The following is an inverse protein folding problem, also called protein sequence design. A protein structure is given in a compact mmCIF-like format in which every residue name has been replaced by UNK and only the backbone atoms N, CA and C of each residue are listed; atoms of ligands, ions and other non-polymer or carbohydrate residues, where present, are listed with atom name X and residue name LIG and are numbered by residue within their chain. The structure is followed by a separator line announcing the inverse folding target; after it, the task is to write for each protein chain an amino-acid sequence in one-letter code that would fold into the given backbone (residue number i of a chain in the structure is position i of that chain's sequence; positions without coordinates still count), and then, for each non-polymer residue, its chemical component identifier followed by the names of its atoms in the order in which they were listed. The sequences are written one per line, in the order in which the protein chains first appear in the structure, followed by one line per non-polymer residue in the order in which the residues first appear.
data_IF_191474835994
#
_entry.id   IF_191474835994
#
_cell.length_a   1.000
_cell.length_b   1.000
_cell.length_c   1.000
_cell.angle_alpha   90.00
_cell.angle_beta   90.00
_cell.angle_gamma   90.00
#
_symmetry.space_group_name_H-M   'P 1'
#
loop_
_entity.id
_entity.type
_entity.pdbx_description
1 polymer ?
#
# COMPACT_ATOMS: atom_id res chain seq x y z
N UNK A 1 31.10 38.45 25.48
CA UNK A 1 30.21 38.45 24.38
C UNK A 1 30.36 37.39 23.75
N UNK A 2 29.04 36.50 23.96
CA UNK A 2 28.85 35.54 23.19
C UNK A 2 27.91 35.71 21.90
N UNK A 3 27.97 35.73 20.89
CA UNK A 3 26.55 36.06 19.96
C UNK A 3 25.73 34.20 19.37
N UNK A 4 24.70 34.52 20.27
CA UNK A 4 23.47 33.55 19.95
C UNK A 4 23.20 33.58 18.44
N UNK A 5 23.73 32.62 18.13
CA UNK A 5 22.90 31.74 16.79
C UNK A 5 21.86 31.62 16.35
N UNK A 6 20.98 31.95 15.99
CA UNK A 6 19.28 31.38 15.60
C UNK A 6 19.36 30.49 14.83
N UNK A 7 18.98 29.32 15.57
CA UNK A 7 19.20 28.34 14.33
C UNK A 7 17.69 28.10 14.20
N UNK A 8 16.82 28.56 12.86
CA UNK A 8 15.71 28.93 12.17
C UNK A 8 15.56 27.67 11.94
N UNK A 9 14.63 26.47 12.48
CA UNK A 9 13.82 25.52 11.59
C UNK A 9 13.23 25.54 10.59
N UNK A 10 13.94 25.36 9.77
CA UNK A 10 13.28 25.24 8.24
C UNK A 10 12.08 23.85 8.19
N UNK A 11 11.05 24.24 8.16
CA UNK A 11 9.87 23.32 8.66
C UNK A 11 9.82 22.98 6.93
N UNK A 12 10.24 21.94 6.60
CA UNK A 12 9.88 21.62 5.35
C UNK A 12 8.34 20.86 5.17
N UNK A 13 7.30 21.76 4.65
CA UNK A 13 6.26 21.73 4.18
C UNK A 13 5.75 21.09 3.45
N UNK A 14 5.97 19.47 3.40
CA UNK A 14 6.20 18.59 2.35
C UNK A 14 4.66 18.46 1.45
N UNK A 15 3.95 18.90 1.84
CA UNK A 15 2.43 19.20 1.02
C UNK A 15 2.33 20.16 0.03
N UNK A 16 3.58 21.24 -0.22
CA UNK A 16 3.11 22.10 -0.72
C UNK A 16 4.09 21.51 -2.76
N UNK A 17 5.10 20.36 -2.16
CA UNK A 17 5.50 20.59 -3.52
C UNK A 17 4.80 19.60 -4.71
N UNK A 18 3.37 18.99 -4.34
CA UNK A 18 2.59 18.30 -5.30
C UNK A 18 1.98 19.09 -6.34
N UNK A 19 2.16 19.89 -5.76
CA UNK A 19 1.24 21.48 -6.73
C UNK A 19 2.01 21.99 -7.93
N UNK A 20 3.11 22.50 -7.13
CA UNK A 20 4.18 23.76 -7.93
C UNK A 20 4.89 23.07 -9.21
N UNK A 21 4.51 21.79 -9.80
CA UNK A 21 5.20 21.02 -10.91
C UNK A 21 4.37 21.14 -11.77
N UNK A 22 2.56 21.70 -11.82
CA UNK A 22 1.96 21.06 -12.56
C UNK A 22 1.62 22.33 -14.10
N UNK A 23 2.79 22.52 -14.56
CA UNK A 23 3.25 23.88 -15.65
C UNK A 23 4.17 23.23 -16.55
N UNK A 24 4.18 22.47 -17.72
CA UNK A 24 4.96 22.18 -18.71
C UNK A 24 5.29 20.47 -18.66
N UNK A 25 4.12 20.03 -18.21
CA UNK A 25 4.82 18.36 -19.11
C UNK A 25 3.40 17.42 -19.53
N UNK A 26 2.78 18.22 -20.11
CA UNK A 26 1.55 17.36 -20.66
C UNK A 26 2.02 15.99 -21.30
N UNK A 27 3.31 15.83 -21.52
CA UNK A 27 3.67 14.25 -22.19
C UNK A 27 4.37 13.45 -21.48
N UNK A 28 4.75 13.54 -20.01
CA UNK A 28 5.54 12.85 -19.22
C UNK A 28 4.57 12.14 -17.80
N UNK A 29 3.44 12.00 -18.32
CA UNK A 29 2.73 11.41 -17.49
C UNK A 29 2.85 9.92 -17.05
N UNK A 30 3.29 8.97 -17.82
CA UNK A 30 3.25 8.00 -17.86
C UNK A 30 4.68 7.16 -17.38
N UNK A 31 5.87 7.81 -17.33
CA UNK A 31 7.18 7.01 -17.15
C UNK A 31 7.47 7.71 -15.66
N UNK A 32 6.88 8.22 -14.52
CA UNK A 32 7.01 8.41 -13.21
C UNK A 32 7.00 6.84 -12.72
N UNK A 33 6.28 6.12 -13.11
CA UNK A 33 5.62 5.03 -12.54
C UNK A 33 6.66 3.51 -11.97
N UNK A 34 7.69 3.50 -12.99
CA UNK A 34 8.98 2.74 -13.53
C UNK A 34 10.11 3.04 -13.17
N UNK A 35 10.52 4.19 -12.32
CA UNK A 35 11.98 4.44 -11.83
C UNK A 35 11.95 3.38 -10.43
N UNK A 36 12.89 2.78 -10.14
CA UNK A 36 13.42 1.74 -9.41
C UNK A 36 14.67 3.09 -8.09
N UNK A 37 14.47 3.31 -7.11
CA UNK A 37 15.46 3.79 -6.13
C UNK A 37 16.24 2.98 -5.52
N UNK A 38 17.81 3.03 -5.14
CA UNK A 38 17.74 1.85 -4.28
C UNK A 38 18.25 3.04 -2.73
N UNK A 39 17.39 1.73 -1.92
CA UNK A 39 17.32 2.44 -0.38
C UNK A 39 18.15 1.55 0.50
N UNK A 40 19.24 2.08 1.09
CA UNK A 40 20.06 1.22 2.19
C UNK A 40 19.67 1.59 3.29
N UNK A 41 20.21 0.81 4.42
CA UNK A 41 19.89 0.79 5.37
C UNK A 41 21.24 -0.17 6.67
N UNK A 42 21.57 -0.25 7.76
CA UNK A 42 22.03 -1.22 8.74
C UNK A 42 21.11 -1.30 9.38
N UNK A 43 20.90 -2.64 10.30
CA UNK A 43 20.12 -3.07 11.22
C UNK A 43 20.55 -3.95 12.35
N UNK A 44 20.65 -3.84 13.28
CA UNK A 44 21.26 -5.03 14.33
C UNK A 44 20.77 -6.68 13.60
N UNK A 45 22.27 -6.92 14.07
CA UNK A 45 22.27 -8.55 13.17
C UNK A 45 21.21 -9.64 13.51
N UNK A 46 20.61 -9.57 14.98
CA UNK A 46 19.17 -10.21 15.24
C UNK A 46 18.47 -10.01 14.23
N UNK A 47 18.12 -9.07 14.02
CA UNK A 47 17.17 -8.74 12.93
C UNK A 47 17.42 -9.20 11.28
N UNK A 48 18.65 -9.03 10.69
CA UNK A 48 19.13 -9.65 9.40
C UNK A 48 19.07 -10.93 9.73
N UNK A 49 19.20 -11.92 10.83
CA UNK A 49 18.82 -12.83 11.07
C UNK A 49 17.51 -13.52 10.66
N UNK A 50 16.77 -12.59 11.27
CA UNK A 50 15.04 -13.09 11.27
C UNK A 50 14.74 -12.60 9.89
N UNK A 51 15.43 -11.57 9.23
CA UNK A 51 14.94 -11.35 7.49
C UNK A 51 15.33 -12.55 7.10
N UNK A 52 16.59 -12.92 7.08
CA UNK A 52 17.29 -14.02 5.87
C UNK A 52 16.58 -16.02 6.70
N UNK A 53 16.13 -15.44 7.75
CA UNK A 53 14.94 -17.29 7.65
C UNK A 53 13.45 -17.05 7.09
N UNK A 54 13.28 -15.82 7.43
CA UNK A 54 11.99 -16.08 6.80
C UNK A 54 12.04 -15.51 5.01
N UNK A 55 12.93 -14.97 4.29
CA UNK A 55 13.80 -15.08 3.23
C UNK A 55 13.41 -16.47 2.72
N UNK A 56 13.92 -17.98 3.06
CA UNK A 56 14.39 -19.12 3.06
C UNK A 56 13.39 -19.69 3.00
N UNK A 57 12.07 -19.29 4.04
CA UNK A 57 10.98 -20.12 4.32
C UNK A 57 9.79 -19.50 2.83
N UNK A 58 9.78 -18.25 2.63
CA UNK A 58 9.31 -17.70 1.46
C UNK A 58 9.99 -18.04 -0.04
N UNK A 59 11.00 -18.28 0.08
CA UNK A 59 11.64 -19.40 -1.47
C UNK A 59 11.77 -17.82 -1.83
N UNK A 60 12.11 -16.68 -1.45
CA UNK A 60 12.25 -15.43 -1.90
C UNK A 60 13.76 -15.01 -1.77
N UNK A 61 14.77 -14.00 -2.48
CA UNK A 61 16.00 -13.44 -2.01
C UNK A 61 15.70 -12.41 -0.91
N UNK A 62 16.95 -12.15 -0.12
CA UNK A 62 16.78 -11.27 1.23
C UNK A 62 16.44 -9.95 0.43
N UNK A 63 16.68 -9.46 -0.55
CA UNK A 63 16.74 -7.99 -1.03
C UNK A 63 15.60 -8.09 -1.01
N UNK A 64 14.82 -8.59 -2.33
CA UNK A 64 13.03 -8.96 -2.43
C UNK A 64 12.54 -8.84 -1.04
N UNK A 65 12.31 -9.24 -0.23
CA UNK A 65 11.70 -9.69 1.08
C UNK A 65 11.64 -8.65 1.90
N UNK A 66 13.39 -7.36 1.96
CA UNK A 66 13.38 -6.40 2.12
C UNK A 66 12.48 -5.27 1.73
N UNK A 67 12.61 -5.01 0.10
CA UNK A 67 12.40 -4.16 -0.65
C UNK A 67 10.51 -4.51 -0.22
N UNK A 68 10.05 -5.37 -0.15
CA UNK A 68 8.22 -5.86 -0.03
C UNK A 68 8.31 -5.62 1.38
N UNK A 69 9.08 -5.49 2.51
CA UNK A 69 8.73 -4.70 3.75
C UNK A 69 8.75 -3.35 3.57
N UNK A 70 9.93 -3.08 2.89
CA UNK A 70 10.14 -1.23 3.26
C UNK A 70 8.54 -0.67 2.35
N UNK A 71 8.16 -1.05 1.16
CA UNK A 71 6.98 -0.51 0.41
C UNK A 71 5.74 -1.01 0.71
N UNK A 72 5.58 -2.27 1.96
CA UNK A 72 4.10 -2.44 2.65
C UNK A 72 4.30 -1.48 3.95
N UNK A 73 5.29 -1.32 4.32
CA UNK A 73 5.03 -0.20 5.78
C UNK A 73 4.88 1.26 5.10
N UNK A 74 5.60 1.50 3.98
CA UNK A 74 5.42 3.27 3.44
C UNK A 74 3.64 3.52 3.09
N UNK A 75 3.36 1.92 2.31
CA UNK A 75 1.76 1.79 2.15
C UNK A 75 0.86 1.90 2.96
N UNK A 76 0.94 0.93 4.20
CA UNK A 76 0.58 1.15 5.05
C UNK A 76 0.52 2.35 5.98
N UNK A 77 1.33 3.02 5.86
CA UNK A 77 1.60 4.57 6.43
C UNK A 77 1.00 5.76 5.48
N UNK A 78 0.88 5.73 4.66
CA UNK A 78 0.12 6.48 3.32
C UNK A 78 -1.05 6.12 3.58
N UNK A 79 -1.61 5.13 3.35
CA UNK A 79 -3.11 4.55 3.82
C UNK A 79 -3.55 3.85 5.23
N UNK A 80 -3.64 4.65 6.50
CA UNK A 80 -4.18 3.99 7.19
C UNK A 80 -5.53 3.22 7.60
N UNK A 81 -4.98 1.90 7.72
CA UNK A 81 -6.51 0.96 7.60
C UNK A 81 -6.25 -0.12 6.73
N UNK A 82 -5.33 -0.10 5.86
CA UNK A 82 -4.98 -1.12 4.96
C UNK A 82 -3.64 -1.94 5.89
N UNK A 83 -3.47 -3.11 5.20
CA UNK A 83 -2.88 -4.46 5.75
C UNK A 83 -2.24 -5.04 4.71
N UNK A 84 -1.20 -5.48 4.69
CA UNK A 84 -0.96 -6.73 3.69
C UNK A 84 -0.77 -8.08 4.39
N UNK A 85 -1.12 -8.94 3.45
CA UNK A 85 -1.35 -10.40 3.99
C UNK A 85 -1.34 -11.81 2.56
N UNK A 86 -0.50 -12.39 3.44
CA UNK A 86 -0.76 -13.94 1.93
C UNK A 86 -2.06 -14.38 1.65
N UNK A 87 -2.78 -14.26 0.64
CA UNK A 87 -3.64 -15.14 0.17
C UNK A 87 -3.12 -16.50 -0.72
N UNK A 88 -4.33 -16.98 -1.34
CA UNK A 88 -4.12 -18.29 -2.16
C UNK A 88 -3.45 -17.75 -3.56
N UNK A 89 -3.86 -16.20 -3.75
CA UNK A 89 -3.50 -15.42 -4.96
C UNK A 89 -2.25 -14.88 -5.39
N UNK A 90 -1.38 -14.25 -4.14
CA UNK A 90 -0.74 -14.09 -3.55
C UNK A 90 -0.76 -12.99 -2.38
N UNK A 91 0.20 -12.10 -2.72
CA UNK A 91 0.33 -10.96 -1.31
C UNK A 91 -1.16 -10.00 -1.54
N UNK A 92 -1.88 -9.52 -0.76
CA UNK A 92 -3.19 -8.72 -1.50
C UNK A 92 -3.25 -7.67 -0.15
N UNK A 93 -4.27 -6.65 -0.38
CA UNK A 93 -3.97 -5.56 0.36
C UNK A 93 -5.51 -6.12 1.20
N UNK A 94 -5.65 -5.83 2.85
CA UNK A 94 -6.50 -6.11 3.53
C UNK A 94 -7.00 -5.10 4.68
N UNK A 95 -8.47 -4.69 4.70
CA UNK A 95 -9.07 -4.07 5.93
C UNK A 95 -7.80 -4.36 7.46
N UNK A 96 -7.20 -3.36 8.09
CA UNK A 96 -6.69 -3.36 9.18
C UNK A 96 -7.71 -4.09 10.32
N UNK A 97 -7.48 -5.47 11.05
CA UNK A 97 -8.79 -5.97 11.91
C UNK A 97 -9.58 -6.64 11.19
N UNK A 98 -9.85 -6.59 9.59
CA UNK A 98 -10.96 -7.39 9.05
C UNK A 98 -10.69 -8.63 8.26
N UNK A 99 -11.08 -9.34 7.88
CA UNK A 99 -10.58 -10.45 7.19
C UNK A 99 -11.16 -10.32 5.52
N UNK A 100 -11.48 -8.78 5.38
CA UNK A 100 -12.17 -8.26 3.96
C UNK A 100 -10.79 -7.54 3.41
N UNK A 101 -10.43 -8.45 1.65
CA UNK A 101 -9.89 -7.26 1.06
C UNK A 101 -10.33 -6.53 0.38
N UNK A 102 -9.41 -5.60 -0.01
CA UNK A 102 -9.63 -3.85 -0.30
C UNK A 102 -10.60 -4.76 -1.89
N UNK A 103 -10.07 -5.55 -2.51
CA UNK A 103 -11.17 -6.24 -4.10
C UNK A 103 -12.10 -6.41 -4.12
N UNK A 104 -12.82 -7.04 -2.49
CA UNK A 104 -14.09 -7.30 -1.84
C UNK A 104 -14.72 -6.08 -1.83
N UNK A 105 -14.33 -5.06 -1.29
CA UNK A 105 -15.26 -3.60 -1.24
C UNK A 105 -15.14 -3.08 -2.14
N UNK A 106 -14.15 -3.16 -3.31
CA UNK A 106 -14.51 -2.71 -4.46
C UNK A 106 -15.66 -3.17 -5.20
N UNK A 107 -15.78 -4.76 -5.47
CA UNK A 107 -16.98 -5.23 -5.70
C UNK A 107 -18.29 -4.88 -5.14
N UNK A 108 -17.92 -5.30 -3.81
CA UNK A 108 -19.45 -4.27 -3.15
C UNK A 108 -19.78 -3.00 -3.47
N UNK A 109 -18.94 -2.13 -3.40
CA UNK A 109 -19.48 -0.73 -3.79
C UNK A 109 -19.85 -0.55 -5.09
N UNK A 110 -18.88 -1.39 -6.38
CA UNK A 110 -19.50 -1.83 -7.95
C UNK A 110 -20.91 -1.94 -8.22
N UNK A 111 -21.25 -3.01 -7.20
CA UNK A 111 -22.89 -3.47 -6.84
C UNK A 111 -23.78 -2.64 -6.04
N UNK A 112 -23.08 -1.86 -5.00
CA UNK A 112 -24.49 -0.85 -4.47
C UNK A 112 -24.72 0.75 -4.58
N UNK A 113 -23.62 0.68 -5.51
CA UNK A 113 -23.17 2.46 -6.52
C UNK A 113 -22.70 3.14 -5.10
N UNK A 114 -23.33 2.67 -3.84
CA UNK A 114 -23.42 3.72 -2.58
C UNK A 114 -22.61 3.55 -1.41
N UNK A 115 -21.18 4.23 -1.01
CA UNK A 115 -20.07 4.21 0.00
C UNK A 115 -21.16 3.59 1.66
N UNK A 116 -22.83 4.37 1.86
CA UNK A 116 -23.40 4.15 2.87
C UNK A 116 -23.93 3.08 3.18
N UNK A 117 -24.62 2.04 1.27
CA UNK A 117 -24.96 1.10 1.77
C UNK A 117 -23.58 -0.24 1.74
N UNK A 118 -22.64 0.40 0.83
CA UNK A 118 -21.22 -0.68 1.32
C UNK A 118 -21.07 -0.78 2.29
N UNK A 119 -20.78 0.64 3.24
CA UNK A 119 -20.76 0.71 4.39
C UNK A 119 -21.74 -0.48 5.90
N UNK A 120 -22.83 -0.03 5.20
CA UNK A 120 -24.03 -1.14 6.16
C UNK A 120 -23.57 -2.71 5.68
N UNK A 121 -23.63 -2.98 4.28
CA UNK A 121 -23.80 -4.46 4.00
C UNK A 121 -22.42 -5.00 5.45
N UNK A 122 -21.01 -4.34 5.37
CA UNK A 122 -20.07 -4.90 5.68
C UNK A 122 -20.37 -4.44 7.89
N UNK A 123 -21.12 -4.17 7.84
CA UNK A 123 -21.29 -3.27 9.15
C UNK A 123 -20.15 -2.59 9.95
N UNK A 124 -19.98 -1.65 8.53
CA UNK A 124 -18.87 -1.25 8.89
C UNK A 124 -18.78 0.92 8.90
N UNK A 125 -17.96 1.51 9.80
CA UNK A 125 -18.19 3.22 9.55
C UNK A 125 -17.32 3.54 8.33
N UNK A 126 -18.41 4.02 7.69
CA UNK A 126 -18.26 4.41 6.19
C UNK A 126 -16.78 4.96 5.71
N UNK A 127 -15.94 5.29 7.19
CA UNK A 127 -14.43 5.88 6.83
C UNK A 127 -13.44 4.65 5.72
N UNK A 128 -13.56 3.13 6.64
CA UNK A 128 -13.39 2.23 6.15
C UNK A 128 -13.43 1.90 4.89
N UNK A 129 -14.72 2.24 4.10
CA UNK A 129 -14.89 1.82 2.46
C UNK A 129 -14.39 2.82 1.92
N UNK A 130 -14.30 4.41 2.63
CA UNK A 130 -13.60 5.41 1.52
C UNK A 130 -11.95 4.81 1.71
N UNK A 131 -11.69 4.53 2.72
CA UNK A 131 -10.01 4.19 2.74
C UNK A 131 -9.92 3.19 1.87
N UNK A 132 -10.22 1.85 2.07
CA UNK A 132 -10.71 0.78 1.04
C UNK A 132 -10.26 1.79 -0.71
N UNK A 133 -11.32 2.46 -1.00
CA UNK A 133 -11.54 2.53 -2.44
C UNK A 133 -10.39 3.80 -2.77
N UNK A 134 -9.91 4.52 -1.84
CA UNK A 134 -8.68 5.44 -1.98
C UNK A 134 -7.24 4.56 -2.28
N UNK A 135 -7.22 3.58 -1.86
CA UNK A 135 -6.49 2.58 -1.92
C UNK A 135 -6.80 1.99 -3.33
N UNK A 136 -7.42 1.75 -3.52
CA UNK A 136 -8.21 0.96 -4.78
C UNK A 136 -7.75 1.96 -6.52
N UNK A 137 -8.15 3.52 -5.80
CA UNK A 137 -8.14 3.98 -7.01
C UNK A 137 -6.48 4.41 -7.38
N UNK A 138 -5.55 4.34 -6.74
CA UNK A 138 -4.42 4.72 -6.38
C UNK A 138 -3.53 3.32 -7.17
N UNK A 139 -4.02 1.63 -6.26
CA UNK A 139 -3.84 0.38 -7.54
C UNK A 139 -4.55 0.18 -8.01
N UNK A 140 -5.15 0.15 -8.94
CA UNK A 140 -6.25 -0.25 -9.81
C UNK A 140 -5.56 -1.79 -10.35
N UNK A 141 -4.55 -1.66 -11.51
CA UNK A 141 -4.08 -3.20 -11.49
C UNK A 141 -4.00 -3.70 -10.45
N UNK A 142 -3.19 -3.73 -9.31
CA UNK A 142 -3.34 -4.45 -8.15
C UNK A 142 -4.94 -5.43 -7.27
N UNK A 143 -5.64 -4.47 -7.65
CA UNK A 143 -7.29 -4.71 -7.37
C UNK A 143 -7.79 -5.64 -8.39
N UNK A 144 -7.03 -5.63 -9.62
CA UNK A 144 -7.79 -6.21 -10.73
C UNK A 144 -7.03 -7.58 -10.61
N UNK A 145 -5.55 -7.56 -10.43
CA UNK A 145 -4.84 -8.44 -10.10
C UNK A 145 -5.40 -9.79 -8.83
N UNK A 146 -5.54 -9.49 -7.52
CA UNK A 146 -6.07 -10.10 -6.68
C UNK A 146 -7.32 -10.92 -7.18
N UNK A 147 -8.61 -9.87 -7.83
CA UNK A 147 -9.60 -10.01 -8.04
C UNK A 147 -9.87 -11.35 -9.30
N UNK A 148 -8.70 -11.27 -9.90
CA UNK A 148 -8.65 -12.19 -11.47
C UNK A 148 -7.91 -13.34 -10.88
N UNK A 149 -6.76 -13.67 -9.65
CA UNK A 149 -6.39 -14.50 -9.07
C UNK A 149 -7.26 -15.18 -7.86
N UNK A 150 -8.14 -15.10 -7.38
CA UNK A 150 -9.28 -15.93 -6.49
C UNK A 150 -10.69 -16.52 -7.40
N UNK A 151 -10.63 -15.78 -8.30
CA UNK A 151 -11.60 -16.11 -9.25
C UNK A 151 -10.90 -17.57 -9.91
N UNK A 152 -9.48 -18.02 -10.06
CA UNK A 152 -9.09 -18.97 -10.47
C UNK A 152 -8.55 -19.88 -9.53
N UNK A 153 -8.64 -19.07 -8.43
CA UNK A 153 -8.05 -20.07 -7.21
C UNK A 153 -9.21 -21.50 -6.66
N UNK A 154 -10.26 -20.76 -6.85
CA UNK A 154 -11.36 -21.92 -6.11
C UNK A 154 -11.62 -23.12 -6.98
N UNK A 155 -11.34 -24.33 -7.32
CA UNK A 155 -11.51 -25.27 -7.51
C UNK A 155 -12.84 -25.74 -7.47
N UNK A 156 -13.76 -25.80 -8.76
CA UNK A 156 -15.31 -25.95 -8.53
C UNK A 156 -15.16 -27.70 -7.78
N UNK A 157 -15.77 -27.57 -6.58
CA UNK A 157 -15.79 -28.80 -5.66
C UNK A 157 -17.27 -29.36 -6.26
N UNK A 158 -17.29 -30.16 -7.02
CA UNK A 158 -18.26 -31.13 -7.66
C UNK A 158 -18.55 -32.25 -6.60
#
# INVERSE_FOLDING_TARGET
MLSIVNMELVGLDWKLDRYASLTLCTLCTKVCWMSTAYVSGRVPARFARLVIKQARAAKTSKSDLVARYVMERSLESEFPGISFRDSLSGREAYLTGHRVAVWEVVDAHEEFQSIAKTAEHFHWPAVLVKRALAYASEFPKEIKQSREGERHGVPAVS
#
